data_IF_673584498239
#
_entry.id   IF_673584498239
#
_cell.length_a   1.000
_cell.length_b   1.000
_cell.length_c   1.000
_cell.angle_alpha   90.00
_cell.angle_beta   90.00
_cell.angle_gamma   90.00
#
_symmetry.space_group_name_H-M   'P 1'
#
loop_
_entity.id
_entity.type
_entity.pdbx_description
1 polymer ?
#
# COMPACT_ATOMS: atom_id res chain seq x y z
N UNK A 1 22.62 -14.94 26.51
CA UNK A 1 22.43 -14.06 26.12
C UNK A 1 21.84 -13.49 27.48
N UNK A 2 22.69 -12.77 28.63
CA UNK A 2 22.58 -12.16 29.68
C UNK A 2 21.31 -11.04 29.52
N UNK A 3 20.11 -10.71 29.63
CA UNK A 3 19.29 -10.40 29.50
C UNK A 3 18.87 -9.70 31.37
N UNK A 4 19.88 -9.93 31.95
CA UNK A 4 18.99 -9.64 33.63
C UNK A 4 19.79 -10.01 34.72
N UNK A 5 20.87 -8.92 34.14
CA UNK A 5 21.99 -7.70 35.18
C UNK A 5 22.46 -6.86 34.15
N UNK A 6 21.59 -5.76 34.38
CA UNK A 6 21.33 -4.21 34.15
C UNK A 6 19.81 -3.61 33.96
N UNK A 7 19.21 -3.36 34.99
CA UNK A 7 18.44 -2.10 34.74
C UNK A 7 19.71 -0.50 34.55
N UNK A 8 20.11 -0.71 33.64
CA UNK A 8 20.89 0.12 33.38
C UNK A 8 19.65 1.64 33.02
N UNK A 9 19.27 2.54 34.29
CA UNK A 9 18.33 3.62 33.92
C UNK A 9 18.95 4.01 32.71
N UNK A 10 18.34 4.55 31.44
CA UNK A 10 18.87 4.93 30.37
C UNK A 10 18.97 6.28 30.67
N UNK A 11 20.38 7.08 30.78
CA UNK A 11 20.77 8.17 30.58
C UNK A 11 20.16 9.30 30.50
N UNK A 12 19.44 9.63 31.42
CA UNK A 12 18.34 10.25 31.43
C UNK A 12 18.33 11.60 30.40
N UNK A 13 18.16 11.48 29.12
CA UNK A 13 17.77 12.29 27.49
C UNK A 13 16.91 13.09 28.33
N UNK A 14 17.09 14.87 28.73
CA UNK A 14 16.48 15.52 29.23
C UNK A 14 14.99 15.54 28.65
N UNK A 15 13.99 15.60 29.01
CA UNK A 15 12.61 15.23 28.50
C UNK A 15 11.84 14.09 29.04
N UNK A 16 13.05 12.77 29.20
CA UNK A 16 11.76 11.98 29.51
C UNK A 16 11.31 12.17 30.94
N UNK A 17 9.79 12.06 30.48
CA UNK A 17 8.67 12.18 31.91
C UNK A 17 9.05 11.00 32.66
N UNK A 18 8.73 10.89 33.74
CA UNK A 18 8.00 9.82 34.81
C UNK A 18 7.22 8.81 34.45
N UNK A 19 6.93 7.52 34.26
CA UNK A 19 6.07 7.00 34.17
C UNK A 19 4.85 7.41 34.89
N UNK A 20 4.93 7.42 35.89
CA UNK A 20 3.28 7.68 36.90
C UNK A 20 3.35 9.18 36.49
N UNK A 21 3.87 10.25 36.26
CA UNK A 21 3.52 11.57 35.45
C UNK A 21 2.63 11.60 34.53
N UNK A 22 3.25 10.24 33.31
CA UNK A 22 2.72 10.35 31.93
C UNK A 22 1.18 9.90 32.29
N UNK A 23 1.18 8.81 33.02
CA UNK A 23 0.01 7.66 33.45
C UNK A 23 -0.90 8.94 34.25
N UNK A 24 -0.97 10.09 35.01
CA UNK A 24 -1.41 10.94 35.17
C UNK A 24 -2.01 11.69 34.23
N UNK A 25 -0.95 12.71 33.80
CA UNK A 25 -1.16 13.01 32.15
C UNK A 25 -2.11 12.32 31.24
N UNK A 26 -2.08 11.17 31.08
CA UNK A 26 -2.64 10.21 29.86
C UNK A 26 -4.44 10.47 30.65
N UNK A 27 -4.35 9.93 31.72
CA UNK A 27 -5.85 10.07 33.00
C UNK A 27 -6.85 11.70 32.67
N UNK A 28 -5.84 12.55 33.11
CA UNK A 28 -6.56 14.30 32.70
C UNK A 28 -6.94 14.06 31.32
N UNK A 29 -6.18 14.18 30.42
CA UNK A 29 -6.35 14.27 29.04
C UNK A 29 -7.68 13.65 28.86
N UNK A 30 -7.99 12.05 29.23
CA UNK A 30 -8.86 11.68 28.67
C UNK A 30 -10.52 11.66 29.63
N UNK A 31 -10.16 12.63 30.74
CA UNK A 31 -11.39 12.74 31.84
C UNK A 31 -11.72 14.18 31.05
N UNK A 32 -10.86 15.21 31.27
CA UNK A 32 -10.90 16.60 30.70
C UNK A 32 -11.68 16.98 29.29
N UNK A 33 -10.71 16.48 28.39
CA UNK A 33 -10.70 16.54 27.27
C UNK A 33 -11.60 15.02 26.19
N UNK A 34 -12.70 15.95 24.99
CA UNK A 34 -13.77 14.89 24.56
C UNK A 34 -13.73 15.68 22.83
N UNK A 35 -12.62 15.96 22.47
CA UNK A 35 -12.31 16.85 21.18
C UNK A 35 -13.74 16.07 19.80
N UNK A 36 -13.70 17.25 19.35
CA UNK A 36 -14.61 17.23 18.15
C UNK A 36 -13.90 17.77 16.89
N UNK A 37 -14.40 16.75 15.79
CA UNK A 37 -13.54 17.42 14.55
C UNK A 37 -14.10 19.04 14.32
N UNK A 38 -13.63 19.68 13.04
CA UNK A 38 -13.80 20.91 13.03
C UNK A 38 -14.49 20.47 11.74
N UNK A 39 -15.57 21.55 11.03
CA UNK A 39 -16.05 21.52 9.82
C UNK A 39 -15.03 21.34 8.26
N UNK A 40 -13.85 22.36 8.70
CA UNK A 40 -12.75 22.10 7.55
C UNK A 40 -12.44 20.63 7.62
N UNK A 41 -12.01 19.83 8.47
CA UNK A 41 -11.39 19.33 9.11
C UNK A 41 -12.19 17.73 8.32
N UNK A 42 -13.25 17.84 8.64
CA UNK A 42 -14.37 16.72 8.17
C UNK A 42 -14.55 16.65 6.84
N UNK A 43 -14.73 17.97 5.84
CA UNK A 43 -14.81 17.81 4.56
C UNK A 43 -13.23 17.74 4.01
N UNK A 44 -11.95 17.76 4.56
CA UNK A 44 -10.80 17.18 4.12
C UNK A 44 -10.83 15.81 4.10
N UNK A 45 -10.84 15.18 5.26
CA UNK A 45 -11.04 13.89 5.22
C UNK A 45 -12.00 12.83 4.49
N UNK A 46 -13.12 13.93 4.16
CA UNK A 46 -13.84 13.11 3.36
C UNK A 46 -13.36 13.10 1.98
N UNK A 47 -12.76 13.89 1.42
CA UNK A 47 -12.12 14.40 0.21
C UNK A 47 -11.22 13.43 0.03
N UNK A 48 -10.21 13.58 1.16
CA UNK A 48 -9.13 12.26 1.40
C UNK A 48 -9.23 10.82 1.48
N UNK A 49 -10.94 10.36 1.78
CA UNK A 49 -11.36 9.23 1.63
C UNK A 49 -11.69 8.77 0.08
N UNK A 50 -12.51 9.88 -0.56
CA UNK A 50 -13.20 9.52 -1.78
C UNK A 50 -11.83 9.23 -2.75
N UNK A 51 -10.84 9.91 -2.75
CA UNK A 51 -9.61 10.25 -3.74
C UNK A 51 -8.51 8.33 -3.14
N UNK A 52 -8.60 8.33 -2.33
CA UNK A 52 -7.92 7.15 -2.36
C UNK A 52 -8.72 5.85 -2.88
N UNK A 53 -10.17 6.10 -2.61
CA UNK A 53 -10.74 4.76 -2.52
C UNK A 53 -10.75 5.09 -4.01
N UNK A 54 -10.79 6.18 -4.92
CA UNK A 54 -11.02 6.03 -6.83
C UNK A 54 -9.48 5.54 -7.22
N UNK A 55 -8.40 6.36 -6.66
CA UNK A 55 -6.90 5.82 -7.08
C UNK A 55 -6.86 3.85 -6.56
N UNK A 56 -7.74 3.58 -5.48
CA UNK A 56 -7.32 2.00 -5.17
C UNK A 56 -8.28 1.36 -6.52
N UNK A 57 -9.79 1.93 -6.91
CA UNK A 57 -10.15 1.45 -8.08
C UNK A 57 -9.52 1.27 -9.67
N UNK A 58 -8.55 2.65 -9.21
CA UNK A 58 -7.81 3.02 -10.50
C UNK A 58 -6.69 1.95 -10.36
N UNK A 59 -6.39 1.50 -9.73
CA UNK A 59 -4.67 0.54 -9.67
C UNK A 59 -5.50 -0.95 -9.70
N UNK A 60 -7.11 -1.01 -8.86
CA UNK A 60 -7.17 -2.64 -9.38
C UNK A 60 -7.60 -2.59 -11.23
N UNK A 61 -8.18 -1.61 -11.77
CA UNK A 61 -8.82 -1.72 -12.97
C UNK A 61 -7.19 -1.59 -14.38
N UNK A 62 -6.17 -0.99 -13.49
CA UNK A 62 -4.63 -1.10 -14.20
C UNK A 62 -4.42 -2.89 -14.29
N UNK A 63 -4.11 -2.94 -12.79
CA UNK A 63 -3.46 -4.59 -12.13
C UNK A 63 -4.60 -5.80 -12.56
N UNK A 64 -5.21 -5.38 -12.86
CA UNK A 64 -6.34 -6.62 -13.22
C UNK A 64 -6.31 -7.78 -11.74
N UNK A 65 -6.20 -7.47 -10.65
CA UNK A 65 -6.12 -8.22 -9.72
C UNK A 65 -6.85 -7.02 -8.86
N UNK A 66 -7.97 -7.70 -7.65
CA UNK A 66 -8.49 -6.66 -7.04
C UNK A 66 -7.55 -6.45 -5.72
N UNK A 67 -7.55 -5.44 -5.33
CA UNK A 67 -6.71 -5.04 -3.88
C UNK A 67 -7.01 -6.15 -2.69
N UNK A 68 -5.90 -6.60 -2.06
CA UNK A 68 -6.15 -7.66 -1.15
C UNK A 68 -6.83 -6.72 0.43
N UNK A 69 -6.51 -5.95 0.33
CA UNK A 69 -7.56 -4.90 0.97
C UNK A 69 -8.19 -3.96 0.92
N UNK A 70 -9.21 -4.25 1.08
CA UNK A 70 -10.68 -3.27 0.78
C UNK A 70 -10.16 -2.08 1.34
N UNK A 71 -10.77 -0.93 0.85
CA UNK A 71 -10.85 0.17 2.02
C UNK A 71 -12.73 0.57 2.29
N UNK A 72 -12.50 0.48 3.70
CA UNK A 72 -14.02 0.26 4.18
C UNK A 72 -14.19 1.26 5.19
N UNK A 73 -15.42 2.06 5.27
CA UNK A 73 -15.58 3.04 6.62
C UNK A 73 -14.99 2.66 7.82
N UNK A 74 -15.05 1.36 8.26
CA UNK A 74 -14.07 1.57 9.70
C UNK A 74 -12.71 2.00 9.82
N UNK A 75 -12.01 1.84 8.50
CA UNK A 75 -10.71 2.81 8.37
C UNK A 75 -10.70 3.94 8.65
N UNK A 76 -12.19 4.80 7.88
CA UNK A 76 -12.54 6.04 8.09
C UNK A 76 -12.54 6.45 9.52
N UNK A 77 -13.19 5.84 9.84
CA UNK A 77 -13.65 5.82 11.64
C UNK A 77 -12.24 6.03 12.35
N UNK A 78 -11.80 5.04 12.16
CA UNK A 78 -10.05 4.80 12.65
C UNK A 78 -9.29 6.29 12.88
N UNK A 79 -9.28 6.68 11.10
CA UNK A 79 -8.43 8.13 11.02
C UNK A 79 -9.28 9.18 11.43
N UNK A 80 -10.41 9.07 11.74
CA UNK A 80 -11.18 10.21 12.80
C UNK A 80 -10.50 9.98 14.20
N UNK A 81 -10.94 8.57 15.08
CA UNK A 81 -10.21 8.24 16.39
C UNK A 81 -8.63 8.40 16.80
N UNK A 82 -8.19 8.50 15.23
CA UNK A 82 -6.31 9.22 15.74
C UNK A 82 -6.20 10.56 15.80
N UNK A 83 -7.09 10.99 14.83
CA UNK A 83 -7.01 12.86 14.66
C UNK A 83 -7.74 13.08 16.27
N UNK A 84 -8.94 12.59 17.31
CA UNK A 84 -9.47 13.01 17.88
C UNK A 84 -8.27 12.86 18.65
N UNK A 85 -7.49 11.73 19.09
CA UNK A 85 -6.54 11.17 20.24
C UNK A 85 -5.73 12.19 19.75
N UNK A 86 -4.59 13.04 18.80
CA UNK A 86 -3.62 13.48 18.98
C UNK A 86 -4.16 15.37 19.13
N UNK A 87 -5.64 15.51 19.23
CA UNK A 87 -5.76 16.93 19.68
C UNK A 87 -6.35 16.34 21.05
N UNK A 88 -6.44 15.30 21.43
CA UNK A 88 -6.29 14.88 23.05
C UNK A 88 -5.08 14.98 23.39
N UNK A 89 -4.15 14.85 23.38
CA UNK A 89 -2.99 14.59 23.59
C UNK A 89 -2.15 16.49 23.57
N UNK A 90 -2.90 16.91 22.99
CA UNK A 90 -2.69 18.68 23.34
C UNK A 90 -3.69 19.28 23.92
N UNK A 91 -4.55 18.68 24.71
CA UNK A 91 -5.78 19.46 25.14
C UNK A 91 -6.77 20.21 24.44
N UNK A 92 -6.22 20.07 23.43
CA UNK A 92 -7.30 20.70 22.24
C UNK A 92 -9.14 20.29 22.40
N UNK A 93 -9.82 21.27 22.27
CA UNK A 93 -11.21 20.76 22.09
C UNK A 93 -11.54 20.41 21.25
N UNK A 94 -10.87 20.86 20.05
CA UNK A 94 -11.15 21.22 18.46
C UNK A 94 -10.03 20.17 17.69
N UNK A 95 -10.64 19.27 16.89
CA UNK A 95 -9.48 18.65 15.93
C UNK A 95 -9.33 19.51 15.07
N UNK A 96 -8.44 19.92 14.68
CA UNK A 96 -8.03 21.08 13.40
C UNK A 96 -7.78 19.77 12.29
N UNK A 97 -7.58 20.71 10.92
CA UNK A 97 -6.77 20.15 9.67
C UNK A 97 -5.29 19.35 9.97
N UNK A 98 -4.55 20.24 10.84
CA UNK A 98 -3.26 19.54 11.28
C UNK A 98 -3.36 18.20 11.45
N UNK A 99 -4.49 18.03 12.50
CA UNK A 99 -4.57 16.82 13.57
C UNK A 99 -4.69 15.80 12.43
N UNK A 100 -5.86 16.18 11.16
CA UNK A 100 -6.74 15.51 10.21
C UNK A 100 -5.15 14.68 9.11
N UNK A 101 -4.28 15.72 8.82
CA UNK A 101 -2.95 15.87 8.39
C UNK A 101 -1.99 14.94 9.04
N UNK A 102 -1.91 14.95 10.14
CA UNK A 102 -0.97 13.61 10.70
C UNK A 102 -1.75 12.49 11.00
N UNK A 103 -2.84 12.14 11.26
CA UNK A 103 -3.62 10.84 11.16
C UNK A 103 -3.74 10.16 9.74
N UNK A 104 -3.88 11.12 8.56
CA UNK A 104 -3.60 10.82 7.10
C UNK A 104 -2.09 10.40 6.85
N UNK A 105 -1.16 10.68 7.48
CA UNK A 105 0.29 10.47 6.95
C UNK A 105 0.45 8.83 7.71
N UNK A 106 0.45 9.10 9.39
CA UNK A 106 0.22 7.72 9.96
C UNK A 106 -0.36 6.75 9.32
N UNK A 107 -1.49 6.84 8.88
CA UNK A 107 -2.58 5.55 7.95
C UNK A 107 -1.84 5.67 6.88
N UNK A 108 -1.46 6.05 6.55
CA UNK A 108 -0.30 5.89 4.87
C UNK A 108 0.55 5.12 4.77
N UNK A 109 1.58 5.38 6.40
CA UNK A 109 2.65 4.37 6.56
C UNK A 109 2.09 2.94 7.06
N UNK A 110 1.25 2.96 7.66
CA UNK A 110 0.65 2.17 8.31
C UNK A 110 0.13 0.78 7.62
N UNK A 111 -1.03 1.62 5.93
CA UNK A 111 -1.47 0.59 5.65
C UNK A 111 -0.75 0.60 4.25
N UNK A 112 0.50 1.29 3.57
CA UNK A 112 1.23 1.00 2.53
C UNK A 112 2.19 0.08 3.13
N UNK A 113 2.79 -0.07 3.97
CA UNK A 113 3.51 -0.77 5.05
C UNK A 113 2.66 -2.61 5.05
N UNK A 114 1.27 -2.34 5.18
CA UNK A 114 0.38 -3.39 5.33
C UNK A 114 0.30 -3.91 3.87
N UNK A 115 0.06 -3.35 2.73
CA UNK A 115 -0.02 -3.59 1.39
C UNK A 115 1.45 -4.19 0.64
N UNK A 116 2.45 -3.51 1.12
CA UNK A 116 3.52 -3.96 0.60
C UNK A 116 4.21 -4.94 1.48
N UNK A 117 3.63 -5.93 2.86
CA UNK A 117 4.03 -6.72 3.56
C UNK A 117 2.82 -7.86 3.30
N UNK A 118 1.47 -7.18 2.75
CA UNK A 118 0.30 -8.13 2.77
C UNK A 118 -0.08 -8.46 1.16
N UNK A 119 0.40 -8.63 0.49
CA UNK A 119 0.14 -10.22 -0.05
C UNK A 119 0.80 -10.91 -1.08
N UNK A 120 0.84 -12.24 -0.67
CA UNK A 120 1.59 -13.04 -2.09
C UNK A 120 2.92 -13.58 -2.22
N UNK A 121 3.19 -14.97 -1.33
CA UNK A 121 4.07 -15.63 -1.73
C UNK A 121 5.43 -15.09 -1.65
N UNK A 122 5.78 -14.42 -0.47
CA UNK A 122 7.06 -13.61 -0.45
C UNK A 122 7.76 -12.98 -1.34
N UNK A 123 6.75 -12.30 -2.70
CA UNK A 123 7.47 -11.12 -2.75
C UNK A 123 6.55 -9.84 -2.74
N UNK A 124 7.62 -9.11 -2.47
CA UNK A 124 6.73 -7.55 -2.06
C UNK A 124 6.12 -6.73 -3.85
N UNK A 125 5.08 -6.12 -3.42
CA UNK A 125 4.43 -5.70 -4.79
C UNK A 125 5.39 -4.86 -6.00
N UNK A 126 6.73 -4.44 -4.85
CA UNK A 126 7.94 -3.76 -5.94
C UNK A 126 8.61 -4.91 -6.09
N UNK A 127 9.34 -5.52 -6.09
CA UNK A 127 9.55 -7.10 -6.35
C UNK A 127 8.77 -7.55 -8.13
N UNK A 128 7.25 -7.72 -7.71
CA UNK A 128 6.34 -8.19 -8.90
C UNK A 128 6.35 -6.68 -9.83
N UNK A 129 6.53 -5.66 -9.50
CA UNK A 129 6.39 -4.88 -10.60
C UNK A 129 7.32 -4.67 -11.44
N UNK A 130 9.01 -5.02 -10.35
CA UNK A 130 9.92 -5.01 -11.12
C UNK A 130 10.43 -6.57 -12.14
N UNK A 131 9.60 -7.02 -11.33
CA UNK A 131 9.39 -8.48 -12.53
C UNK A 131 8.67 -8.42 -13.71
N UNK A 132 7.42 -7.79 -13.72
CA UNK A 132 6.63 -7.68 -14.43
C UNK A 132 7.48 -6.43 -15.70
N UNK A 133 7.63 -5.41 -15.47
CA UNK A 133 8.89 -5.02 -16.32
C UNK A 133 10.14 -5.21 -16.82
N UNK A 134 10.52 -5.72 -16.20
CA UNK A 134 11.67 -6.95 -16.84
C UNK A 134 11.33 -8.21 -17.95
N UNK A 135 10.53 -8.28 -17.26
CA UNK A 135 9.73 -9.42 -18.40
C UNK A 135 8.79 -8.86 -19.68
N UNK A 136 8.42 -7.58 -19.69
CA UNK A 136 8.33 -6.96 -20.40
C UNK A 136 9.36 -6.36 -21.24
N UNK A 137 10.44 -6.12 -20.88
CA UNK A 137 11.46 -5.39 -21.90
C UNK A 137 12.58 -6.83 -22.73
N UNK A 138 12.18 -7.88 -21.75
CA UNK A 138 12.73 -9.10 -22.46
C UNK A 138 11.91 -9.69 -23.44
N UNK A 139 10.28 -9.55 -23.25
CA UNK A 139 9.76 -10.22 -24.80
C UNK A 139 9.75 -8.60 -25.83
N UNK A 140 9.77 -7.56 -25.33
CA UNK A 140 10.07 -6.73 -26.43
C UNK A 140 11.85 -6.95 -27.42
N UNK A 141 12.71 -7.38 -26.63
CA UNK A 141 14.02 -7.63 -27.05
C UNK A 141 13.66 -8.82 -27.90
N UNK A 142 13.39 -10.55 -27.46
CA UNK A 142 13.28 -11.33 -27.81
C UNK A 142 11.93 -11.57 -28.89
N UNK A 143 10.97 -11.16 -28.97
CA UNK A 143 9.82 -11.20 -30.17
C UNK A 143 10.17 -9.78 -30.77
N UNK A 144 10.43 -9.81 -32.17
CA UNK A 144 10.41 -8.47 -32.94
C UNK A 144 8.79 -8.15 -33.61
N UNK A 145 8.46 -7.43 -33.52
CA UNK A 145 7.37 -6.61 -34.23
C UNK A 145 6.86 -7.34 -35.48
N UNK A 146 5.41 -8.12 -35.53
CA UNK A 146 5.33 -9.43 -36.79
C UNK A 146 5.43 -10.57 -36.39
N UNK A 147 6.48 -11.00 -35.33
CA UNK A 147 6.48 -12.05 -34.99
C UNK A 147 5.72 -13.08 -34.25
N UNK A 148 5.41 -14.02 -34.07
CA UNK A 148 4.65 -14.44 -33.28
C UNK A 148 4.87 -15.80 -32.40
N UNK A 149 4.68 -16.34 -31.73
CA UNK A 149 5.15 -17.16 -30.62
C UNK A 149 3.85 -17.94 -29.83
N UNK A 150 4.17 -19.55 -29.32
CA UNK A 150 2.86 -19.79 -28.30
C UNK A 150 3.05 -19.32 -26.85
N UNK A 151 2.33 -19.36 -26.59
CA UNK A 151 1.87 -18.55 -24.94
C UNK A 151 2.72 -19.79 -24.08
N UNK A 152 2.16 -21.03 -24.56
CA UNK A 152 2.54 -22.07 -23.28
C UNK A 152 4.42 -22.13 -23.76
N UNK A 153 4.92 -22.01 -24.75
CA UNK A 153 6.11 -21.96 -24.58
C UNK A 153 6.76 -20.61 -24.08
N UNK A 154 6.22 -18.99 -24.63
CA UNK A 154 6.44 -18.33 -24.05
C UNK A 154 6.27 -18.50 -22.33
N UNK A 155 5.72 -18.72 -21.92
CA UNK A 155 5.71 -18.65 -20.40
C UNK A 155 6.67 -20.00 -20.13
N UNK A 156 6.81 -21.35 -20.44
CA UNK A 156 7.99 -22.20 -20.39
C UNK A 156 9.03 -21.44 -19.68
N UNK A 157 9.39 -20.72 -20.95
CA UNK A 157 10.44 -19.94 -21.09
C UNK A 157 11.12 -18.79 -20.24
N UNK A 158 10.14 -18.30 -19.44
CA UNK A 158 10.38 -17.31 -18.46
C UNK A 158 9.94 -17.91 -17.49
N UNK A 159 9.21 -19.40 -17.42
CA UNK A 159 9.25 -20.12 -15.38
C UNK A 159 11.00 -20.48 -15.42
N UNK A 160 11.38 -21.05 -16.69
CA UNK A 160 12.60 -21.82 -16.64
C UNK A 160 14.03 -20.78 -16.01
N UNK A 161 13.47 -19.67 -16.43
CA UNK A 161 14.31 -18.64 -16.04
C UNK A 161 14.42 -17.97 -14.79
N UNK A 162 13.65 -18.73 -13.69
CA UNK A 162 13.22 -18.45 -12.38
C UNK A 162 11.96 -17.83 -11.88
N UNK A 163 11.57 -16.65 -13.09
CA UNK A 163 10.30 -16.18 -13.16
C UNK A 163 9.24 -16.88 -12.86
N UNK A 164 8.00 -16.48 -11.11
CA UNK A 164 6.92 -17.22 -11.07
C UNK A 164 5.51 -17.25 -11.88
N UNK A 165 5.36 -18.26 -12.08
CA UNK A 165 4.27 -18.28 -13.47
C UNK A 165 2.92 -16.89 -13.25
N UNK A 166 2.68 -16.59 -12.18
CA UNK A 166 1.52 -15.85 -12.19
C UNK A 166 1.97 -14.50 -12.70
N UNK A 167 3.46 -14.25 -12.16
CA UNK A 167 3.83 -12.80 -12.79
C UNK A 167 4.19 -12.95 -14.16
N UNK A 168 4.71 -13.86 -14.95
CA UNK A 168 4.99 -13.94 -16.12
C UNK A 168 3.08 -13.81 -16.79
N UNK A 169 2.05 -14.87 -16.59
CA UNK A 169 0.77 -14.82 -17.04
C UNK A 169 0.64 -13.08 -17.02
N UNK A 170 0.71 -12.55 -15.68
CA UNK A 170 0.38 -11.27 -15.86
C UNK A 170 0.96 -10.29 -16.77
N UNK A 171 2.28 -10.30 -16.76
CA UNK A 171 3.05 -9.33 -17.72
C UNK A 171 2.58 -9.65 -19.24
N UNK A 172 2.10 -10.62 -19.84
CA UNK A 172 1.45 -11.16 -20.80
C UNK A 172 0.08 -10.65 -21.41
N UNK A 173 -0.52 -10.76 -19.98
CA UNK A 173 -1.86 -9.70 -19.82
C UNK A 173 -2.10 -8.75 -20.45
N UNK A 174 -1.11 -7.60 -19.42
CA UNK A 174 -1.05 -6.76 -19.58
C UNK A 174 -0.27 -6.24 -20.82
N UNK A 175 0.39 -6.76 -21.49
CA UNK A 175 1.07 -6.07 -22.72
C UNK A 175 0.20 -6.50 -23.72
N UNK A 176 -0.83 -7.23 -23.76
CA UNK A 176 -2.13 -7.84 -24.58
C UNK A 176 -2.97 -6.63 -24.89
N UNK A 177 -3.47 -5.87 -23.24
CA UNK A 177 -4.37 -4.78 -23.44
C UNK A 177 -3.65 -3.79 -23.26
N UNK A 178 -2.75 -3.57 -23.35
CA UNK A 178 -1.82 -2.16 -24.10
C UNK A 178 -1.65 -2.14 -25.57
N UNK A 179 -2.44 -3.62 -26.04
CA UNK A 179 -2.40 -3.91 -27.89
C UNK A 179 -0.87 -4.35 -28.13
N UNK A 180 0.49 -3.91 -27.59
CA UNK A 180 1.92 -4.67 -27.98
C UNK A 180 1.47 -5.85 -28.92
N UNK A 181 0.97 -6.88 -27.65
CA UNK A 181 0.82 -8.41 -28.18
C UNK A 181 -0.86 -8.52 -28.41
N UNK A 182 -1.28 -9.58 -29.32
CA UNK A 182 -2.57 -9.84 -29.64
C UNK A 182 -2.62 -11.45 -29.41
N UNK A 183 -3.28 -12.38 -29.17
CA UNK A 183 -4.10 -12.94 -29.20
C UNK A 183 -4.53 -13.55 -30.79
N UNK A 184 -3.80 -14.90 -31.20
CA UNK A 184 -4.60 -15.22 -32.19
C UNK A 184 -4.54 -17.12 -32.22
N UNK A 185 -5.70 -17.65 -33.23
CA UNK A 185 -5.68 -19.14 -32.78
C UNK A 185 -6.54 -19.36 -31.76
N UNK A 186 -7.25 -18.76 -30.98
CA UNK A 186 -8.22 -19.21 -29.62
C UNK A 186 -7.22 -19.10 -28.38
N UNK A 187 -6.11 -18.24 -28.52
CA UNK A 187 -4.94 -17.50 -27.39
C UNK A 187 -4.49 -18.52 -27.32
N UNK A 188 -4.22 -19.79 -28.12
CA UNK A 188 -2.78 -20.27 -28.94
C UNK A 188 -1.35 -20.00 -28.62
N UNK A 189 -1.62 -18.94 -29.75
CA UNK A 189 -0.28 -18.03 -30.06
C UNK A 189 -0.18 -16.46 -29.48
N UNK A 190 0.62 -15.71 -29.03
CA UNK A 190 0.71 -14.23 -29.05
C UNK A 190 1.50 -14.21 -30.25
N UNK A 191 1.16 -13.00 -31.30
CA UNK A 191 1.71 -11.65 -32.01
C UNK A 191 1.85 -10.67 -31.62
N UNK A 192 3.49 -10.33 -31.74
CA UNK A 192 3.75 -8.92 -31.62
C UNK A 192 2.84 -7.73 -32.18
N UNK A 193 2.13 -7.26 -32.19
CA UNK A 193 1.35 -6.03 -33.32
C UNK A 193 2.76 -4.72 -33.00
N UNK A 194 2.42 -4.15 -34.77
CA UNK A 194 3.14 -2.75 -34.83
C UNK A 194 2.31 -1.72 -34.16
N UNK A 195 2.46 -1.44 -32.97
CA UNK A 195 2.19 -0.07 -32.48
C UNK A 195 2.52 1.39 -33.12
#
# INVERSE_FOLDING_TARGET
>A
MNVHMNKAVPEQAAGEIELDKMRGYISYCKMKCAPRLSSEAAEKLSSHFVSIRSEMRGMEMDMHERSTIPITLRQLEAIIRISESLAKITLSPVATEEHVDEAIRLFKYSTMDAVRSGQVDGATLGEIQGQVAQIENEIRRRLPVGSSISERRLTDDFVKQGFPPAVVSRAILIMVRQEVLQYRHQRNTIYRASI
#
